data_IF_456630050340
#
_entry.id   IF_456630050340
#
_cell.length_a   1.000
_cell.length_b   1.000
_cell.length_c   1.000
_cell.angle_alpha   90.00
_cell.angle_beta   90.00
_cell.angle_gamma   90.00
#
_symmetry.space_group_name_H-M   'P 1'
#
loop_
_entity.id
_entity.type
_entity.pdbx_description
1 polymer ?
#
# COMPACT_ATOMS: atom_id res chain seq x y z
N UNK A 1 10.40 4.00 22.42
CA UNK A 1 10.78 3.75 21.27
C UNK A 1 11.20 5.06 20.35
N UNK A 2 12.04 6.07 19.93
CA UNK A 2 12.16 6.92 19.14
C UNK A 2 12.90 7.16 17.96
N UNK A 3 13.73 5.93 17.60
CA UNK A 3 14.51 5.86 16.72
C UNK A 3 13.65 5.06 15.46
N UNK A 4 12.89 4.38 15.85
CA UNK A 4 12.15 3.74 14.70
C UNK A 4 11.18 4.90 13.62
N UNK A 5 11.10 5.51 14.08
CA UNK A 5 10.02 7.25 13.05
C UNK A 5 11.46 7.70 12.46
N UNK A 6 12.48 8.37 13.34
CA UNK A 6 13.19 9.14 12.37
C UNK A 6 13.79 7.80 11.34
N UNK A 7 14.22 6.76 11.19
CA UNK A 7 15.14 5.89 10.36
C UNK A 7 13.75 6.00 9.35
N UNK A 8 12.39 5.84 9.50
CA UNK A 8 11.58 5.97 8.77
C UNK A 8 11.46 6.87 8.10
N UNK A 9 11.70 8.09 8.69
CA UNK A 9 11.34 9.37 8.16
C UNK A 9 12.81 9.83 6.82
N UNK A 10 13.75 9.46 7.29
CA UNK A 10 14.78 9.91 6.25
C UNK A 10 15.30 8.25 4.94
N UNK A 11 14.43 7.47 5.43
CA UNK A 11 13.85 6.78 4.14
C UNK A 11 13.04 7.01 3.03
N UNK A 12 12.21 7.50 4.09
CA UNK A 12 10.48 8.41 2.88
C UNK A 12 11.26 9.86 2.24
N UNK A 13 12.20 10.35 2.54
CA UNK A 13 12.90 11.50 2.42
C UNK A 13 13.84 11.42 1.41
N UNK A 14 14.56 10.43 1.53
CA UNK A 14 15.74 9.66 0.67
C UNK A 14 14.60 8.62 -0.82
N UNK A 15 13.51 8.30 -0.07
CA UNK A 15 12.84 7.65 -1.33
C UNK A 15 12.48 8.69 -2.28
N UNK A 16 11.58 9.48 -1.46
CA UNK A 16 11.15 10.85 -2.52
C UNK A 16 12.51 11.31 -3.52
N UNK A 17 13.74 11.54 -2.75
CA UNK A 17 14.56 11.97 -3.76
C UNK A 17 15.21 11.44 -4.44
N UNK A 18 15.51 10.43 -4.24
CA UNK A 18 15.80 9.00 -5.28
C UNK A 18 15.11 8.83 -6.46
N UNK A 19 13.44 8.71 -6.26
CA UNK A 19 12.65 8.25 -6.99
C UNK A 19 13.11 9.41 -8.18
N UNK A 20 13.19 10.73 -8.45
CA UNK A 20 12.27 11.62 -8.92
C UNK A 20 13.86 11.78 -9.97
N UNK A 21 15.25 11.07 -9.53
CA UNK A 21 16.26 11.19 -10.15
C UNK A 21 16.55 9.83 -10.71
N UNK A 22 16.00 8.71 -10.71
CA UNK A 22 16.41 7.45 -11.04
C UNK A 22 15.00 7.21 -12.26
N UNK A 23 13.89 7.74 -12.79
CA UNK A 23 13.24 7.45 -13.37
C UNK A 23 12.34 5.85 -13.17
N UNK A 24 12.05 5.48 -12.22
CA UNK A 24 12.20 4.17 -11.79
C UNK A 24 10.47 4.14 -11.73
N UNK A 25 10.00 3.21 -12.08
CA UNK A 25 8.70 2.84 -11.13
C UNK A 25 8.65 2.09 -10.33
N UNK A 26 7.50 1.82 -9.61
CA UNK A 26 7.27 1.41 -7.94
C UNK A 26 6.42 0.42 -7.84
N UNK A 27 6.86 -0.23 -7.27
CA UNK A 27 6.14 -1.92 -6.33
C UNK A 27 5.47 -0.88 -4.88
N UNK A 28 4.04 -0.66 -4.83
CA UNK A 28 3.50 -0.60 -3.77
C UNK A 28 3.03 -2.03 -3.39
N UNK A 29 3.36 -2.15 -2.12
CA UNK A 29 2.56 -3.48 -1.02
C UNK A 29 1.77 -2.36 0.14
N UNK A 30 0.38 -2.85 -0.18
CA UNK A 30 -0.74 -2.18 0.65
C UNK A 30 -0.54 -2.13 2.19
N UNK A 31 -0.10 -3.53 3.21
CA UNK A 31 0.09 -3.79 4.13
C UNK A 31 1.16 -2.82 5.16
N UNK A 32 2.05 -2.68 4.15
CA UNK A 32 3.33 -1.78 4.50
C UNK A 32 3.18 -0.43 4.31
N UNK A 33 2.52 0.01 3.10
CA UNK A 33 1.80 1.05 3.21
C UNK A 33 0.86 1.71 4.50
N UNK A 34 -0.05 0.99 4.65
CA UNK A 34 -1.03 1.68 5.34
C UNK A 34 -0.24 1.27 6.71
N UNK A 35 0.65 0.46 7.35
CA UNK A 35 1.64 0.74 8.81
C UNK A 35 2.11 1.98 8.35
N UNK A 36 2.89 2.10 6.80
CA UNK A 36 3.56 3.22 7.22
C UNK A 36 3.09 4.99 7.05
N UNK A 37 2.47 4.84 7.03
CA UNK A 37 1.17 6.13 6.71
C UNK A 37 0.41 5.95 8.33
N UNK A 38 0.43 5.41 8.88
CA UNK A 38 0.29 5.62 10.64
C UNK A 38 1.05 5.76 11.23
N UNK A 39 2.54 5.33 11.05
CA UNK A 39 3.33 5.20 11.78
C UNK A 39 3.90 7.28 11.46
N UNK A 40 3.48 7.30 10.18
CA UNK A 40 3.57 9.01 9.86
C UNK A 40 2.90 9.68 10.47
N UNK A 41 1.32 9.34 10.78
CA UNK A 41 0.47 10.25 11.24
C UNK A 41 -0.54 10.97 9.86
N UNK A 42 -0.37 9.69 8.95
CA UNK A 42 -0.77 10.13 7.85
C UNK A 42 -2.37 9.30 7.26
N UNK A 43 -2.97 10.16 6.91
CA UNK A 43 -4.11 9.11 5.65
C UNK A 43 -3.32 8.69 4.84
N UNK A 44 -3.67 7.54 4.62
CA UNK A 44 -3.12 6.38 3.67
C UNK A 44 -3.13 6.75 2.01
N UNK A 45 -4.19 7.79 1.97
CA UNK A 45 -4.39 8.26 0.54
C UNK A 45 -3.92 9.61 0.32
N UNK A 46 -3.31 10.51 1.23
CA UNK A 46 -2.54 11.24 1.20
C UNK A 46 -0.69 11.08 1.26
N UNK A 47 -0.78 9.85 2.14
CA UNK A 47 0.68 9.45 1.78
C UNK A 47 1.29 8.52 0.30
N UNK A 48 -0.14 7.93 -0.72
CA UNK A 48 0.61 7.06 -1.44
C UNK A 48 0.38 8.31 -2.70
N UNK A 49 -0.22 9.59 -2.54
CA UNK A 49 -0.05 10.83 -3.53
C UNK A 49 1.02 11.25 -2.88
N UNK A 50 1.69 11.78 -1.64
CA UNK A 50 3.11 12.51 -1.86
C UNK A 50 4.16 11.34 -2.00
N UNK A 51 3.69 9.77 -2.32
CA UNK A 51 4.89 9.16 -2.50
C UNK A 51 4.89 9.22 -4.24
N UNK A 52 4.23 9.74 -5.09
CA UNK A 52 3.46 9.86 -6.49
C UNK A 52 3.01 8.78 -7.00
N UNK A 53 1.98 8.56 -6.33
CA UNK A 53 1.01 7.37 -7.25
C UNK A 53 1.11 7.50 -8.62
N UNK A 54 1.58 8.23 -9.56
CA UNK A 54 1.79 8.65 -10.47
C UNK A 54 2.92 7.53 -11.16
N UNK A 55 4.08 6.74 -10.24
CA UNK A 55 4.76 6.25 -10.76
C UNK A 55 4.49 4.43 -10.36
N UNK A 56 3.63 4.22 -9.58
CA UNK A 56 3.30 2.80 -9.47
C UNK A 56 2.54 2.13 -10.58
N UNK A 57 3.49 1.07 -11.01
CA UNK A 57 3.49 0.21 -11.69
C UNK A 57 2.71 -1.37 -11.53
N UNK A 58 3.12 -2.04 -10.19
CA UNK A 58 2.41 -3.24 -9.28
C UNK A 58 1.83 -2.82 -8.48
N UNK A 59 0.92 -3.40 -7.94
CA UNK A 59 0.41 -3.22 -6.54
C UNK A 59 0.32 -4.62 -5.91
N UNK A 60 1.04 -4.97 -4.51
CA UNK A 60 1.03 -6.16 -3.90
C UNK A 60 -0.34 -5.84 -3.07
N UNK A 61 -1.20 -6.64 -2.97
CA UNK A 61 -2.88 -6.64 -2.62
C UNK A 61 -3.00 -7.53 -1.38
N UNK A 62 -2.79 -6.71 -0.45
CA UNK A 62 -2.80 -7.71 1.01
C UNK A 62 -3.37 -6.80 1.86
N UNK A 63 -3.84 -7.05 2.95
CA UNK A 63 -3.76 -6.57 4.35
C UNK A 63 -3.05 -6.44 5.49
N UNK A 64 -2.65 -5.91 6.41
CA UNK A 64 -1.79 -5.90 7.59
C UNK A 64 -2.87 -6.43 9.05
N UNK A 65 -2.33 -6.90 9.95
CA UNK A 65 -3.09 -6.67 10.82
C UNK A 65 -2.90 -5.84 12.07
N UNK A 66 -3.91 -5.53 12.98
CA UNK A 66 -3.81 -4.95 13.91
C UNK A 66 -4.24 -5.49 15.36
N UNK A 67 -3.26 -5.21 16.29
CA UNK A 67 -3.12 -6.53 17.32
C UNK A 67 -2.57 -6.18 18.68
N UNK A 68 -3.21 -6.18 19.62
CA UNK A 68 -2.21 -5.66 20.81
C UNK A 68 -1.45 -3.92 20.55
N UNK A 69 -2.40 -3.36 20.13
CA UNK A 69 -2.05 -1.56 19.83
C UNK A 69 -0.46 -1.93 18.90
N UNK A 70 -0.39 -2.71 18.25
CA UNK A 70 0.41 -2.56 17.51
C UNK A 70 0.28 -3.33 16.05
N UNK A 71 0.77 -2.71 14.93
CA UNK A 71 0.61 -3.47 13.51
C UNK A 71 1.63 -4.67 12.87
N UNK A 72 1.21 -5.39 12.65
CA UNK A 72 1.82 -6.54 11.93
C UNK A 72 1.96 -6.85 10.10
N UNK A 73 2.97 -6.77 9.45
CA UNK A 73 3.03 -7.08 7.83
C UNK A 73 2.63 -8.29 7.92
N UNK A 74 1.44 -9.14 7.89
CA UNK A 74 1.09 -10.77 8.00
C UNK A 74 0.36 -11.09 6.59
N UNK A 75 0.03 -10.02 5.81
CA UNK A 75 -0.61 -10.70 4.52
C UNK A 75 -1.77 -10.90 4.19
N UNK A 76 -2.76 -10.20 5.19
CA UNK A 76 -4.08 -10.87 5.39
C UNK A 76 -5.28 -10.62 3.99
N UNK A 77 -6.04 -11.08 3.75
CA UNK A 77 -6.95 -11.08 2.76
C UNK A 77 -7.57 -9.75 2.38
N UNK A 78 -7.37 -9.09 1.49
CA UNK A 78 -7.54 -7.11 1.27
C UNK A 78 -9.20 -7.62 1.80
N UNK A 79 -9.90 -7.89 1.33
CA UNK A 79 -11.20 -7.82 0.89
C UNK A 79 -12.51 -7.54 2.33
N UNK A 80 -11.51 -8.18 2.95
CA UNK A 80 -11.95 -8.08 4.75
C UNK A 80 -11.44 -6.80 5.10
N UNK A 81 -11.12 -5.59 4.42
CA UNK A 81 -11.04 -4.26 5.04
C UNK A 81 -12.07 -3.21 3.61
N UNK A 82 -12.80 -2.53 3.83
CA UNK A 82 -13.65 -1.60 2.79
C UNK A 82 -12.79 -0.46 2.80
N UNK A 83 -12.08 -0.03 4.09
CA UNK A 83 -10.61 0.88 3.82
C UNK A 83 -9.70 0.60 3.06
N UNK A 84 -9.18 -0.66 2.56
CA UNK A 84 -7.92 -1.11 1.81
C UNK A 84 -9.18 -1.13 0.13
N UNK A 85 -10.52 -1.73 0.24
CA UNK A 85 -11.24 -1.40 -1.23
C UNK A 85 -10.85 0.31 -1.72
N UNK A 86 -10.90 0.93 -0.78
CA UNK A 86 -10.54 2.71 -0.47
C UNK A 86 -9.54 2.76 -1.41
N UNK A 87 -9.05 2.21 -0.80
CA UNK A 87 -7.16 2.58 -1.17
C UNK A 87 -6.90 2.16 -2.67
N UNK A 88 -7.26 0.70 -3.22
CA UNK A 88 -6.93 -0.15 -3.91
C UNK A 88 -7.72 1.09 -5.58
N UNK A 89 -9.15 1.11 -5.13
CA UNK A 89 -9.87 2.02 -5.82
C UNK A 89 -9.18 3.02 -6.69
N UNK A 90 -8.92 3.98 -5.54
CA UNK A 90 -8.33 5.17 -5.78
C UNK A 90 -7.00 4.99 -6.85
N UNK A 91 -5.82 3.95 -6.22
CA UNK A 91 -4.98 3.68 -6.96
C UNK A 91 -5.25 3.10 -8.36
N UNK A 92 -6.11 2.38 -8.80
CA UNK A 92 -6.28 1.85 -9.99
C UNK A 92 -7.11 3.07 -10.75
N UNK A 93 -8.18 3.71 -10.11
CA UNK A 93 -8.95 4.62 -10.60
C UNK A 93 -7.68 5.85 -11.68
N UNK A 94 -6.77 6.16 -10.95
CA UNK A 94 -5.92 7.24 -10.95
C UNK A 94 -5.05 6.40 -12.63
N UNK A 95 -5.40 5.24 -12.93
CA UNK A 95 -5.23 4.16 -14.00
C UNK A 95 -3.64 4.21 -14.45
N UNK A 96 -2.89 3.75 -13.40
CA UNK A 96 -1.39 3.99 -13.07
C UNK A 96 -0.73 2.62 -12.89
N UNK A 97 -1.53 2.24 -11.99
CA UNK A 97 -0.97 0.20 -11.59
C UNK A 97 -1.09 -0.61 -12.98
N UNK A 98 -0.33 -1.48 -13.58
CA UNK A 98 -0.40 -2.25 -14.29
C UNK A 98 -0.57 -3.66 -13.89
N UNK A 99 -0.20 -4.05 -12.83
CA UNK A 99 -0.41 -5.30 -12.20
C UNK A 99 -1.11 -5.21 -11.09
N UNK A 100 -1.91 -6.01 -10.69
CA UNK A 100 -2.23 -5.84 -9.34
C UNK A 100 -2.17 -7.68 -9.02
N UNK A 101 -1.26 -7.90 -7.70
CA UNK A 101 -0.24 -9.11 -7.61
C UNK A 101 -1.09 -9.53 -6.04
N UNK A 102 -1.90 -10.43 -6.26
CA UNK A 102 -2.76 -10.83 -4.73
C UNK A 102 -1.26 -11.64 -3.92
N UNK A 103 -0.73 -11.22 -2.51
CA UNK A 103 0.12 -11.41 -2.05
C UNK A 103 -0.69 -11.83 -0.65
N UNK A 104 -1.52 -13.00 -0.71
CA UNK A 104 -2.05 -13.75 0.53
C UNK A 104 -2.35 -15.00 -0.44
N UNK A 105 -1.86 -16.24 0.07
CA UNK A 105 -1.74 -17.53 -0.26
C UNK A 105 -3.51 -17.78 0.41
N UNK A 106 -3.97 -17.34 0.99
CA UNK A 106 -5.28 -17.61 2.14
C UNK A 106 -6.58 -16.99 0.74
N UNK A 107 -7.62 -17.75 0.52
CA UNK A 107 -8.89 -17.48 0.06
C UNK A 107 -8.31 -16.91 -1.49
N UNK A 108 -7.67 -17.12 -2.29
CA UNK A 108 -6.94 -16.64 -3.56
C UNK A 108 -8.71 -16.29 -4.23
N UNK A 109 -9.55 -17.68 -4.56
CA UNK A 109 -10.65 -17.55 -5.46
C UNK A 109 -11.47 -15.98 -5.15
N UNK A 110 -11.89 -15.87 -3.58
CA UNK A 110 -12.58 -14.99 -3.30
C UNK A 110 -11.56 -13.72 -3.40
N UNK A 111 -10.25 -13.82 -3.42
CA UNK A 111 -9.66 -12.15 -3.77
C UNK A 111 -10.02 -12.18 -5.05
N UNK A 112 -9.71 -12.56 -5.79
CA UNK A 112 -10.01 -12.23 -7.39
C UNK A 112 -11.31 -12.12 -7.56
N UNK A 113 -12.56 -12.61 -6.84
CA UNK A 113 -13.64 -12.17 -7.36
C UNK A 113 -13.90 -10.97 -6.53
N UNK A 114 -13.39 -10.70 -5.35
CA UNK A 114 -13.78 -9.02 -4.93
C UNK A 114 -12.95 -7.90 -5.93
N UNK A 115 -11.75 -8.36 -6.25
CA UNK A 115 -11.15 -7.73 -6.96
C UNK A 115 -11.91 -7.21 -8.75
N UNK A 116 -12.29 -8.24 -9.11
CA UNK A 116 -13.15 -8.17 -10.16
C UNK A 116 -14.37 -7.07 -10.50
N UNK A 117 -15.29 -7.19 -9.14
CA UNK A 117 -16.22 -6.48 -8.65
C UNK A 117 -15.92 -5.01 -8.32
N UNK A 118 -14.89 -5.17 -7.81
CA UNK A 118 -14.52 -3.67 -6.94
C UNK A 118 -14.07 -2.65 -8.23
N UNK A 119 -13.56 -3.10 -9.10
CA UNK A 119 -13.15 -2.27 -10.11
C UNK A 119 -14.16 -1.98 -11.61
N UNK A 120 -15.60 -2.15 -11.10
CA UNK A 120 -16.40 -1.82 -12.25
C UNK A 120 -17.40 -0.74 -12.08
#
# INVERSE_FOLDING_TARGET
MKYGVIIQYYLFSFWLETSDNINCNFLLDLAHMIISAHNFGMDVIDFVEKMGINRVYEVHVNLPQYKNEEWYAINEPFYYSDEAKRILEHIVEKKKAKVLNIECDREIILQVNALIRGLR
#
